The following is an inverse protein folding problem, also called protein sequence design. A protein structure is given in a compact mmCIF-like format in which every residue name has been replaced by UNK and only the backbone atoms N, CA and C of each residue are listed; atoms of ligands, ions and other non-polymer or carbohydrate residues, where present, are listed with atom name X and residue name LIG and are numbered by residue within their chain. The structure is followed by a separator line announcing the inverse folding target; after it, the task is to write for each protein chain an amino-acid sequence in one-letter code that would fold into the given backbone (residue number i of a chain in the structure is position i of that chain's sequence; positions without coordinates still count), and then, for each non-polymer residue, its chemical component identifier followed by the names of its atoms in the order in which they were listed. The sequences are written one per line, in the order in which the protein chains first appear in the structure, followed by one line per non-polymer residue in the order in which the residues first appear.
data_IF_002852675804
#
_entry.id   IF_002852675804
#
_cell.length_a   1.000
_cell.length_b   1.000
_cell.length_c   1.000
_cell.angle_alpha   90.00
_cell.angle_beta   90.00
_cell.angle_gamma   90.00
#
_symmetry.space_group_name_H-M   'P 1'
#
loop_
_entity.id
_entity.type
_entity.pdbx_description
1 polymer ?
#
# COMPACT_ATOMS: atom_id res chain seq x y z
N UNK A 1 4.22 -12.04 9.89
CA UNK A 1 4.54 -12.54 8.82
C UNK A 1 4.43 -12.16 7.65
N UNK A 2 5.07 -12.40 6.61
CA UNK A 2 5.23 -12.11 4.75
C UNK A 2 3.84 -12.26 4.10
N UNK A 3 3.22 -11.15 3.14
CA UNK A 3 2.27 -11.32 2.49
C UNK A 3 2.19 -12.67 1.56
N UNK A 4 3.24 -13.03 1.45
CA UNK A 4 3.17 -14.08 0.22
C UNK A 4 3.45 -13.87 -1.56
N UNK A 5 2.85 -14.65 -1.96
CA UNK A 5 2.87 -13.79 -3.55
C UNK A 5 1.93 -14.00 -4.16
N UNK A 6 0.77 -14.42 -3.57
CA UNK A 6 -0.54 -14.16 -4.21
C UNK A 6 -1.26 -13.21 -3.31
N UNK A 7 -0.50 -12.29 -4.18
CA UNK A 7 -0.97 -10.92 -3.55
C UNK A 7 -1.71 -9.92 -4.88
N UNK A 8 -2.69 -9.35 -4.50
CA UNK A 8 -3.28 -9.08 -6.13
C UNK A 8 -3.33 -7.33 -5.76
N UNK A 9 -2.97 -6.15 -6.38
CA UNK A 9 -2.99 -4.83 -6.65
C UNK A 9 -3.53 -4.70 -7.85
N UNK A 10 -4.80 -4.18 -7.82
CA UNK A 10 -6.15 -3.78 -8.81
C UNK A 10 -5.01 -2.06 -9.17
N UNK A 11 -4.63 -2.26 -10.61
CA UNK A 11 -3.65 -1.49 -11.19
C UNK A 11 -4.97 0.12 -11.02
N UNK A 12 -6.07 0.02 -11.44
CA UNK A 12 -6.79 1.09 -11.12
C UNK A 12 -6.73 1.95 -9.47
N UNK A 13 -6.42 1.12 -8.35
CA UNK A 13 -6.45 1.81 -7.45
C UNK A 13 -4.77 2.24 -7.42
N UNK A 14 -3.67 1.85 -8.04
CA UNK A 14 -2.71 2.82 -8.37
C UNK A 14 -3.07 4.07 -9.21
N UNK A 15 -3.51 3.54 -10.70
CA UNK A 15 -2.88 4.98 -11.48
C UNK A 15 -4.89 5.95 -11.00
N UNK A 16 -5.96 5.65 -10.85
CA UNK A 16 -6.57 6.39 -10.35
C UNK A 16 -7.60 6.65 -8.84
N UNK A 17 -6.73 6.31 -8.10
CA UNK A 17 -6.85 6.19 -6.50
C UNK A 17 -5.59 6.93 -5.68
N UNK A 18 -4.07 6.55 -5.48
CA UNK A 18 -3.41 6.46 -4.95
C UNK A 18 -2.42 7.81 -5.46
N UNK A 19 -2.25 7.42 -7.20
CA UNK A 19 -1.33 8.08 -7.97
C UNK A 19 -2.35 9.93 -8.17
N UNK A 20 -3.90 9.82 -8.30
CA UNK A 20 -4.55 10.78 -8.81
C UNK A 20 -5.16 12.13 -7.21
N UNK A 21 -4.76 13.03 -7.56
CA UNK A 21 -4.90 14.33 -6.84
C UNK A 21 -6.67 13.64 -6.67
N UNK A 22 -6.85 14.18 -5.29
CA UNK A 22 -7.92 14.42 -4.25
C UNK A 22 -8.60 15.57 -3.54
N UNK A 23 -9.62 16.11 -3.08
CA UNK A 23 -10.02 17.32 -2.59
C UNK A 23 -9.25 16.56 -0.76
N UNK A 24 -9.98 15.70 -1.00
CA UNK A 24 -10.13 14.62 0.41
C UNK A 24 -9.26 13.52 0.35
N UNK A 25 -8.31 13.46 1.48
CA UNK A 25 -7.60 12.48 2.22
C UNK A 25 -6.85 12.22 0.74
N UNK A 26 -5.90 13.17 0.29
CA UNK A 26 -5.41 13.19 -0.75
C UNK A 26 -4.03 12.09 -0.98
N UNK A 27 -3.80 11.02 -0.96
CA UNK A 27 -2.54 10.41 -1.23
C UNK A 27 -1.39 11.01 -2.65
N UNK A 28 -1.74 11.68 -3.44
CA UNK A 28 -0.71 11.80 -4.43
C UNK A 28 0.24 12.82 -4.12
N UNK A 29 -0.27 13.57 -3.21
CA UNK A 29 0.93 14.92 -2.87
C UNK A 29 1.96 13.99 -2.16
N UNK A 30 1.67 13.42 -1.22
CA UNK A 30 2.43 12.63 -0.15
C UNK A 30 3.18 11.61 -0.72
N UNK A 31 2.81 10.95 -1.83
CA UNK A 31 3.55 9.77 -2.66
C UNK A 31 4.70 10.88 -4.14
N UNK A 32 4.30 11.79 -3.96
CA UNK A 32 5.00 12.71 -4.79
C UNK A 32 6.44 13.06 -4.06
N UNK A 33 6.27 13.06 -2.77
CA UNK A 33 7.45 13.48 -2.04
C UNK A 33 8.48 11.95 -1.97
N UNK A 34 8.05 10.99 -2.30
CA UNK A 34 8.90 9.98 -2.68
C UNK A 34 9.13 10.07 -4.31
N UNK A 35 8.71 10.75 -4.89
CA UNK A 35 8.71 11.03 -6.28
C UNK A 35 7.76 10.17 -7.36
N UNK A 36 6.80 9.46 -6.62
CA UNK A 36 5.58 8.72 -6.92
C UNK A 36 4.54 9.71 -7.75
N UNK A 37 4.38 9.20 -8.85
CA UNK A 37 3.22 10.58 -10.19
C UNK A 37 2.74 9.55 -10.90
N UNK A 38 1.42 10.03 -11.14
CA UNK A 38 0.54 9.04 -12.67
C UNK A 38 2.10 8.63 -13.65
N UNK A 39 3.01 9.41 -14.05
CA UNK A 39 4.01 8.61 -15.16
C UNK A 39 5.00 7.66 -14.59
N UNK A 40 4.74 7.15 -13.65
CA UNK A 40 5.97 5.86 -12.85
C UNK A 40 5.16 5.23 -12.44
N UNK A 41 3.54 4.83 -12.14
CA UNK A 41 2.26 4.18 -11.24
C UNK A 41 3.37 2.36 -11.24
N UNK A 42 4.14 1.93 -12.25
CA UNK A 42 4.75 0.56 -12.07
C UNK A 42 5.57 0.32 -11.11
N UNK A 43 6.57 1.64 -11.06
CA UNK A 43 7.66 1.65 -9.95
C UNK A 43 6.47 1.85 -8.20
N UNK A 44 5.65 2.91 -8.19
CA UNK A 44 4.90 2.33 -6.93
C UNK A 44 4.40 0.96 -6.70
N UNK A 45 4.04 0.30 -7.54
CA UNK A 45 3.16 -1.28 -7.45
C UNK A 45 4.37 -1.72 -7.03
N UNK A 46 5.66 -1.62 -7.69
CA UNK A 46 7.06 -2.83 -7.10
C UNK A 46 7.34 -2.22 -5.69
N UNK A 47 7.32 -0.62 -5.42
CA UNK A 47 8.06 -0.36 -4.19
C UNK A 47 6.66 -1.19 -2.93
N UNK A 48 5.58 -1.14 -3.51
CA UNK A 48 4.42 -1.78 -2.44
C UNK A 48 4.83 -3.24 -2.10
N UNK A 49 4.86 -3.98 -3.07
CA UNK A 49 5.39 -5.45 -3.28
C UNK A 49 6.36 -5.37 -2.13
N UNK A 50 7.99 -4.58 -2.72
CA UNK A 50 8.64 -4.55 -2.06
C UNK A 50 8.52 -4.50 -0.45
N UNK A 51 7.68 -3.52 0.04
CA UNK A 51 7.29 -3.79 0.93
C UNK A 51 6.49 -4.57 1.97
N UNK A 52 5.73 -4.92 1.21
CA UNK A 52 5.51 -6.90 1.84
C UNK A 52 6.46 -7.65 2.07
N UNK A 53 7.31 -7.81 1.11
CA UNK A 53 8.67 -8.70 1.51
C UNK A 53 9.54 -8.04 2.50
N UNK A 54 9.69 -6.68 2.79
CA UNK A 54 10.92 -6.09 3.71
C UNK A 54 9.97 -6.52 5.04
N UNK A 55 8.72 -5.93 4.91
CA UNK A 55 8.01 -5.91 6.68
C UNK A 55 7.53 -6.99 6.79
N UNK A 56 6.94 -7.49 7.95
CA UNK A 56 6.10 -8.41 8.36
C UNK A 56 4.62 -7.51 8.40
N UNK A 57 3.57 -8.32 7.79
CA UNK A 57 1.90 -8.10 7.99
C UNK A 57 1.75 -8.90 9.26
N UNK A 58 0.57 -7.39 9.89
CA UNK A 58 -0.31 -7.56 11.48
C UNK A 58 -1.53 -7.64 10.98
N UNK A 59 -2.29 -9.30 11.62
CA UNK A 59 -3.50 -8.93 11.46
C UNK A 59 -4.15 -7.93 12.27
N UNK A 60 -5.19 -7.25 11.69
CA UNK A 60 -5.87 -6.14 11.98
C UNK A 60 -7.35 -6.49 12.97
N UNK A 61 -7.80 -6.44 11.48
CA UNK A 61 -9.72 -7.19 11.99
C UNK A 61 -10.10 -8.23 10.58
N UNK A 62 -10.97 -8.89 11.46
CA UNK A 62 -12.00 -9.87 10.71
C UNK A 62 -13.14 -9.34 10.38
N UNK A 63 -13.99 -9.61 8.74
CA UNK A 63 -14.17 -9.69 8.96
C UNK A 63 -15.63 -10.37 7.81
N UNK A 64 -17.06 -10.59 7.85
CA UNK A 64 -17.46 -11.93 6.62
C UNK A 64 -16.80 -11.76 5.12
N UNK A 65 -15.98 -10.44 4.81
CA UNK A 65 -14.98 -10.97 3.83
C UNK A 65 -14.01 -11.56 3.80
N UNK A 66 -12.90 -11.59 5.13
CA UNK A 66 -11.57 -12.14 5.19
C UNK A 66 -11.25 -11.22 6.35
N UNK A 67 -9.80 -11.48 6.47
CA UNK A 67 -8.90 -11.01 7.08
C UNK A 67 -7.90 -10.05 6.91
N UNK A 68 -8.12 -8.75 7.31
CA UNK A 68 -7.27 -7.48 7.58
C UNK A 68 -5.87 -7.79 7.46
N UNK A 69 -4.98 -7.30 7.17
CA UNK A 69 -3.55 -6.99 7.39
C UNK A 69 -3.30 -6.06 6.81
N UNK A 70 -1.97 -5.32 8.10
CA UNK A 70 -1.28 -4.33 7.97
C UNK A 70 -0.12 -4.52 7.66
N UNK A 71 0.53 -3.54 6.86
CA UNK A 71 2.07 -3.65 6.73
C UNK A 71 2.64 -2.18 7.16
N UNK A 72 3.21 -2.31 7.82
CA UNK A 72 3.90 -0.82 8.63
C UNK A 72 5.86 -0.92 7.97
N UNK A 73 5.90 -0.16 7.36
CA UNK A 73 7.16 -0.08 7.11
C UNK A 73 7.44 1.79 6.27
N UNK A 74 8.77 1.22 5.56
CA UNK A 74 9.44 2.45 4.83
C UNK A 74 9.01 2.34 3.17
N UNK A 75 8.74 3.13 2.87
CA UNK A 75 8.00 2.82 1.15
C UNK A 75 9.35 3.72 0.34
N UNK A 76 10.57 2.66 0.12
CA UNK A 76 11.37 3.35 -0.93
C UNK A 76 11.04 4.27 -2.00
N UNK A 77 11.35 4.95 -1.68
CA UNK A 77 10.96 6.26 -3.09
C UNK A 77 12.31 6.42 -4.17
N UNK A 78 12.03 6.50 -5.51
CA UNK A 78 12.92 6.83 -6.76
C UNK A 78 13.39 7.93 -6.70
N UNK A 79 13.57 8.48 -5.56
CA UNK A 79 14.51 9.96 -5.44
C UNK A 79 15.14 9.74 -3.90
N UNK A 80 15.14 8.91 -3.68
CA UNK A 80 15.98 8.24 -2.28
C UNK A 80 15.28 8.56 -0.93
N UNK A 81 14.27 8.82 -1.48
CA UNK A 81 13.33 10.00 0.02
C UNK A 81 12.43 8.60 -0.12
N UNK A 82 12.76 8.43 1.25
CA UNK A 82 11.65 6.81 1.91
C UNK A 82 10.07 7.48 2.56
N UNK A 83 9.48 6.84 2.52
CA UNK A 83 8.04 7.24 3.11
C UNK A 83 7.94 6.54 3.85
N UNK A 84 7.42 6.78 5.56
CA UNK A 84 7.05 5.79 6.55
C UNK A 84 5.24 6.09 6.30
N UNK A 85 5.00 4.58 6.06
CA UNK A 85 3.69 4.58 5.89
C UNK A 85 3.04 3.41 6.25
N UNK A 86 1.67 2.81 5.99
CA UNK A 86 0.85 1.52 6.75
C UNK A 86 0.12 1.71 5.28
N UNK A 87 -0.20 -0.18 4.63
CA UNK A 87 -0.07 -0.84 3.85
C UNK A 87 -1.19 -1.94 4.35
N UNK A 88 -2.99 -1.52 4.16
CA UNK A 88 -3.81 -2.42 4.33
C UNK A 88 -4.25 -3.02 2.99
N UNK A 89 -4.36 -4.49 3.71
CA UNK A 89 -4.55 -5.42 2.93
C UNK A 89 -5.94 -6.47 3.05
N UNK A 90 -6.41 -6.94 2.43
CA UNK A 90 -7.52 -8.16 2.81
C UNK A 90 -7.06 -9.61 1.61
N UNK A 91 -6.91 -10.29 3.29
CA UNK A 91 -7.07 -11.36 2.48
C UNK A 91 -8.29 -12.43 2.78
N UNK A 92 -9.23 -12.30 0.90
CA UNK A 92 -10.63 -12.40 0.96
C UNK A 92 -10.82 -14.26 1.37
N UNK A 93 -11.75 -14.09 2.07
CA UNK A 93 -12.23 -15.68 2.53
C UNK A 93 -13.08 -16.49 0.99
N UNK A 94 -13.25 -15.69 -0.01
CA UNK A 94 -14.07 -16.48 -1.45
C UNK A 94 -12.71 -17.49 -2.08
N UNK A 95 -11.23 -16.85 -2.27
CA UNK A 95 -10.45 -17.42 -2.89
C UNK A 95 -9.21 -17.47 -2.16
N UNK A 96 -8.48 -17.32 -0.88
CA UNK A 96 -7.81 -16.65 -0.39
C UNK A 96 -7.01 -15.95 -0.79
N UNK A 97 -6.92 -15.27 -1.56
CA UNK A 97 -6.40 -14.05 -2.28
C UNK A 97 -6.32 -12.84 -1.38
N UNK A 98 -5.09 -11.86 -1.21
CA UNK A 98 -4.53 -11.01 -0.73
C UNK A 98 -4.41 -9.66 -1.62
N UNK A 99 -5.69 -9.03 -1.30
CA UNK A 99 -5.94 -7.90 -2.11
C UNK A 99 -5.44 -6.41 -1.63
N UNK A 100 -4.59 -6.06 -2.29
CA UNK A 100 -4.39 -4.58 -1.79
C UNK A 100 -5.48 -4.01 -1.75
N UNK A 101 -5.67 -3.09 -0.86
CA UNK A 101 -7.01 -1.79 -0.36
C UNK A 101 -6.61 -0.99 -0.47
N UNK A 102 -5.87 -0.57 0.41
CA UNK A 102 -4.99 0.90 0.44
C UNK A 102 -3.84 1.44 1.08
N UNK A 103 -3.31 2.19 1.30
CA UNK A 103 -1.90 3.26 1.87
C UNK A 103 -2.04 4.35 2.20
N UNK A 104 -1.88 4.17 3.59
CA UNK A 104 -1.15 5.77 4.20
C UNK A 104 -0.43 6.21 4.59
N UNK A 105 -0.05 7.42 5.12
CA UNK A 105 1.05 8.07 6.10
C UNK A 105 1.10 7.17 7.16
N UNK A 106 2.25 6.87 7.96
CA UNK A 106 2.17 6.51 9.02
C UNK A 106 2.24 8.32 9.84
N UNK A 107 1.18 8.18 10.89
CA UNK A 107 1.17 9.33 11.20
C UNK A 107 2.43 9.19 12.30
N UNK A 108 3.71 9.75 12.83
CA UNK A 108 3.94 9.53 13.90
C UNK A 108 2.92 10.30 15.05
N UNK A 109 3.01 9.31 15.96
CA UNK A 109 2.20 9.87 17.22
C UNK A 109 3.58 10.75 17.71
N UNK A 110 3.06 12.48 17.62
CA UNK A 110 3.57 13.36 18.21
C UNK A 110 3.30 13.46 19.66
#
# INVERSE_FOLDING_TARGET
MKLGENIIIPTAKITQYLLLYREQDDKSKFLAQAGFTLTNPEQLKSAIIQLTKDYDAIEDKVNEYGIFYQVSGELKGINNYNLSVITIWLKRKIDDQIQFITLKPKKEKK
#
